data_IF_909731649673
#
_entry.id   IF_909731649673
#
_cell.length_a   1.000
_cell.length_b   1.000
_cell.length_c   1.000
_cell.angle_alpha   90.00
_cell.angle_beta   90.00
_cell.angle_gamma   90.00
#
_symmetry.space_group_name_H-M   'P 1'
#
loop_
_entity.id
_entity.type
_entity.pdbx_description
1 polymer ?
#
# COMPACT_ATOMS: atom_id res chain seq x y z
N UNK A 1 -18.08 23.29 -6.21
CA UNK A 1 -19.23 23.27 -5.44
C UNK A 1 -19.21 22.86 -4.22
N UNK A 2 -19.60 23.36 -3.26
CA UNK A 2 -19.55 22.52 -1.76
C UNK A 2 -20.75 21.52 -2.01
N UNK A 3 -20.48 20.37 -1.61
CA UNK A 3 -21.04 19.45 -1.50
C UNK A 3 -22.18 19.02 -0.48
N UNK A 4 -23.10 19.03 -0.67
CA UNK A 4 -24.97 18.53 0.13
C UNK A 4 -25.38 17.11 0.27
N UNK A 5 -26.47 17.60 1.57
CA UNK A 5 -27.07 16.02 1.18
C UNK A 5 -26.40 15.21 1.21
N UNK A 6 -26.85 13.80 0.20
CA UNK A 6 -26.91 12.69 -0.04
C UNK A 6 -24.95 12.60 -0.52
N UNK A 7 -24.80 13.73 -1.34
CA UNK A 7 -23.38 13.93 -2.06
C UNK A 7 -22.58 14.00 -1.24
N UNK A 8 -22.29 14.72 -0.42
CA UNK A 8 -21.76 14.77 1.40
C UNK A 8 -21.26 13.24 2.21
N UNK A 9 -22.53 13.22 2.29
CA UNK A 9 -22.64 11.71 2.90
C UNK A 9 -21.94 10.80 2.28
N UNK A 10 -22.22 10.79 0.94
CA UNK A 10 -21.30 9.75 -0.23
C UNK A 10 -19.80 9.98 -0.24
N UNK A 11 -19.23 11.32 0.16
CA UNK A 11 -17.50 11.80 0.10
C UNK A 11 -17.51 11.23 1.54
N UNK A 12 -16.49 9.91 1.42
CA UNK A 12 -15.13 9.58 2.60
C UNK A 12 -14.57 10.53 3.16
N UNK A 13 -14.12 11.22 2.50
CA UNK A 13 -13.13 12.34 3.10
C UNK A 13 -13.84 13.22 3.58
N UNK A 14 -15.28 13.46 3.34
CA UNK A 14 -16.42 14.99 4.30
C UNK A 14 -16.98 14.59 5.09
N UNK A 15 -17.48 13.16 4.99
CA UNK A 15 -18.44 12.45 5.86
C UNK A 15 -18.25 12.25 7.45
N UNK A 16 -18.85 13.08 7.85
CA UNK A 16 -18.51 12.56 9.79
C UNK A 16 -19.71 11.96 10.36
N UNK A 17 -20.74 11.25 9.58
CA UNK A 17 -21.56 10.68 10.17
C UNK A 17 -22.49 11.59 10.97
N UNK A 18 -22.73 10.51 11.75
CA UNK A 18 -23.46 10.84 12.79
C UNK A 18 -22.57 12.47 13.50
N UNK A 19 -21.69 12.59 13.70
CA UNK A 19 -20.77 13.61 14.62
C UNK A 19 -21.06 15.28 13.74
N UNK A 20 -22.05 14.95 12.37
CA UNK A 20 -22.49 16.53 12.11
C UNK A 20 -23.54 17.22 13.23
N UNK A 21 -22.79 18.10 13.46
CA UNK A 21 -23.82 19.08 14.35
C UNK A 21 -25.03 19.49 13.96
N UNK A 22 -25.81 19.67 14.53
CA UNK A 22 -26.98 20.74 14.56
C UNK A 22 -27.12 21.64 13.07
N UNK A 23 -26.24 22.47 13.32
CA UNK A 23 -25.77 23.51 12.52
C UNK A 23 -25.51 23.18 11.41
N UNK A 24 -23.93 22.06 11.25
CA UNK A 24 -24.08 21.58 10.26
C UNK A 24 -25.14 21.51 9.28
N UNK A 25 -25.80 20.03 10.23
CA UNK A 25 -27.14 19.58 9.39
C UNK A 25 -28.05 20.43 8.59
N UNK A 26 -28.26 21.87 9.27
CA UNK A 26 -29.17 22.67 8.87
C UNK A 26 -27.78 22.98 7.30
N UNK A 27 -27.15 23.81 7.53
CA UNK A 27 -26.13 24.59 6.78
C UNK A 27 -25.78 23.12 5.39
N UNK A 28 -26.21 22.06 5.46
CA UNK A 28 -25.70 21.07 4.46
C UNK A 28 -26.65 20.31 3.85
N UNK A 29 -28.10 20.46 4.39
CA UNK A 29 -29.10 19.37 3.86
C UNK A 29 -29.39 18.53 4.47
N UNK A 30 -28.43 17.82 5.45
CA UNK A 30 -28.86 16.97 6.40
C UNK A 30 -29.68 16.48 7.02
N UNK A 31 -30.86 17.55 7.38
CA UNK A 31 -32.10 17.84 8.16
C UNK A 31 -32.53 16.41 7.69
N UNK A 32 -32.98 15.72 8.36
CA UNK A 32 -33.91 14.18 8.44
C UNK A 32 -32.89 13.16 7.76
N UNK A 33 -31.65 13.53 7.13
CA UNK A 33 -30.78 12.34 6.40
C UNK A 33 -30.01 11.35 7.56
N UNK A 34 -30.34 12.23 8.80
CA UNK A 34 -29.20 11.43 9.93
C UNK A 34 -30.14 10.96 11.10
N UNK A 35 -29.74 9.94 11.70
CA UNK A 35 -30.24 10.29 13.58
C UNK A 35 -30.55 11.37 14.50
N UNK A 36 -31.43 11.82 15.10
CA UNK A 36 -31.72 12.62 15.44
C UNK A 36 -30.32 13.00 16.62
N UNK A 37 -29.64 12.20 17.21
CA UNK A 37 -28.83 12.41 18.24
C UNK A 37 -27.41 12.84 17.51
N UNK A 38 -26.41 13.81 18.38
CA UNK A 38 -25.09 13.95 17.59
C UNK A 38 -24.60 13.40 18.38
N UNK A 39 -23.75 12.34 17.61
CA UNK A 39 -22.64 11.53 18.60
C UNK A 39 -21.12 12.51 18.23
N UNK A 40 -20.36 12.50 19.36
CA UNK A 40 -18.76 12.87 19.48
C UNK A 40 -18.21 11.72 18.43
N UNK A 41 -17.07 11.76 17.62
CA UNK A 41 -15.71 10.94 17.01
C UNK A 41 -15.83 10.43 17.74
N UNK A 42 -15.27 10.20 19.55
CA UNK A 42 -15.01 9.66 19.97
C UNK A 42 -16.19 8.58 20.41
N UNK A 43 -17.25 8.57 20.24
CA UNK A 43 -18.32 7.76 20.30
C UNK A 43 -18.29 7.07 19.32
N UNK A 44 -18.85 7.25 18.51
CA UNK A 44 -18.66 6.65 17.02
C UNK A 44 -17.41 5.88 17.03
N UNK A 45 -16.16 6.12 17.38
CA UNK A 45 -15.06 5.21 17.20
C UNK A 45 -15.19 4.33 18.57
N UNK A 46 -15.49 4.43 19.66
CA UNK A 46 -15.84 3.26 20.64
C UNK A 46 -17.04 2.47 19.79
N UNK A 47 -17.37 2.77 19.43
CA UNK A 47 -19.20 2.38 19.06
C UNK A 47 -18.72 1.34 17.94
N UNK A 48 -17.75 1.71 16.93
CA UNK A 48 -17.20 1.03 15.79
C UNK A 48 -16.19 -0.16 16.13
N UNK A 49 -15.37 0.38 17.18
CA UNK A 49 -14.53 -0.80 18.09
C UNK A 49 -15.03 -1.96 18.90
N UNK A 50 -16.02 -1.60 19.38
CA UNK A 50 -17.15 -2.63 19.73
C UNK A 50 -17.42 -3.61 19.14
N UNK A 51 -17.96 -2.98 17.49
CA UNK A 51 -18.73 -3.60 16.62
C UNK A 51 -17.45 -4.74 16.51
N UNK A 52 -16.48 -4.29 15.66
CA UNK A 52 -15.82 -4.70 15.21
C UNK A 52 -14.98 -6.09 16.67
N UNK A 53 -14.79 -5.86 17.70
CA UNK A 53 -14.43 -6.88 18.45
C UNK A 53 -15.53 -7.84 18.61
N UNK A 54 -16.81 -8.15 18.17
CA UNK A 54 -17.64 -8.91 17.92
C UNK A 54 -17.56 -10.04 16.37
N UNK A 55 -16.59 -9.83 15.93
CA UNK A 55 -16.20 -10.15 14.66
C UNK A 55 -15.00 -11.43 14.81
N UNK A 56 -15.33 -12.40 14.69
CA UNK A 56 -14.17 -13.69 15.30
C UNK A 56 -13.00 -14.20 13.98
N UNK A 57 -13.63 -13.62 12.97
CA UNK A 57 -12.66 -13.62 11.60
C UNK A 57 -11.95 -12.61 11.06
N UNK A 58 -10.72 -12.66 11.08
CA UNK A 58 -9.72 -11.27 10.22
C UNK A 58 -10.43 -10.42 9.20
N UNK A 59 -10.91 -12.05 8.02
CA UNK A 59 -11.09 -10.92 7.15
C UNK A 59 -12.61 -10.12 7.04
N UNK A 60 -13.27 -10.64 7.99
CA UNK A 60 -15.02 -10.08 8.34
C UNK A 60 -14.61 -9.03 9.20
N UNK A 61 -13.35 -8.43 9.98
CA UNK A 61 -12.53 -7.64 10.42
C UNK A 61 -12.29 -6.61 9.46
N UNK A 62 -11.31 -7.00 8.89
CA UNK A 62 -11.28 -6.18 7.80
C UNK A 62 -12.23 -5.52 6.56
N UNK A 63 -13.12 -6.41 5.85
CA UNK A 63 -14.52 -5.74 5.45
C UNK A 63 -15.04 -4.50 6.17
N UNK A 64 -15.59 -5.05 7.37
CA UNK A 64 -16.07 -3.97 8.28
C UNK A 64 -15.01 -2.91 8.17
N UNK A 65 -13.61 -3.06 8.69
CA UNK A 65 -13.25 -1.46 8.35
C UNK A 65 -12.75 -1.13 6.60
N UNK A 66 -13.07 -1.31 5.57
CA UNK A 66 -12.94 -1.18 4.76
C UNK A 66 -14.26 -0.53 4.42
N UNK A 67 -15.11 -0.98 4.98
CA UNK A 67 -16.68 0.15 4.82
C UNK A 67 -16.36 0.87 5.58
N UNK A 68 -15.84 1.40 6.48
CA UNK A 68 -15.61 2.57 7.58
C UNK A 68 -15.19 3.42 6.35
N UNK A 69 -13.52 3.03 6.28
CA UNK A 69 -12.73 3.71 4.68
C UNK A 69 -13.08 4.09 3.53
N UNK A 70 -14.40 3.44 3.01
CA UNK A 70 -15.02 3.76 1.93
C UNK A 70 -16.38 4.78 2.31
N UNK A 71 -16.87 4.70 3.52
CA UNK A 71 -17.65 6.28 3.89
C UNK A 71 -17.50 6.88 4.97
N UNK A 72 -16.34 6.92 5.75
CA UNK A 72 -16.03 8.10 6.86
C UNK A 72 -14.70 7.55 6.76
N UNK A 73 -13.62 8.60 5.97
CA UNK A 73 -12.20 8.38 6.20
C UNK A 73 -11.58 8.66 7.72
N UNK A 74 -12.14 9.61 8.15
CA UNK A 74 -11.71 10.25 9.40
C UNK A 74 -11.93 9.02 10.63
N UNK A 75 -13.35 8.26 10.39
CA UNK A 75 -13.41 7.64 11.94
C UNK A 75 -12.51 6.16 11.73
N UNK A 76 -12.51 5.85 10.50
CA UNK A 76 -11.34 4.79 9.87
C UNK A 76 -10.43 4.67 10.53
N UNK A 77 -9.50 5.98 10.46
CA UNK A 77 -8.18 6.26 10.70
C UNK A 77 -8.33 6.48 12.71
N UNK A 78 -9.23 7.05 13.11
CA UNK A 78 -9.73 7.26 14.43
C UNK A 78 -9.73 5.87 14.87
N UNK A 79 -10.30 5.35 14.58
CA UNK A 79 -10.44 3.57 15.06
C UNK A 79 -9.00 2.99 15.12
N UNK A 80 -8.40 3.03 13.50
CA UNK A 80 -6.99 2.62 13.45
C UNK A 80 -6.04 3.26 13.92
N UNK A 81 -5.55 4.24 14.40
CA UNK A 81 -4.41 4.53 14.80
C UNK A 81 -4.51 4.70 16.22
N UNK A 82 -5.79 4.63 17.06
CA UNK A 82 -6.31 4.13 18.23
C UNK A 82 -5.77 2.60 18.59
N UNK A 83 -5.67 1.93 18.05
CA UNK A 83 -5.70 0.07 17.81
C UNK A 83 -4.75 -0.24 17.01
N UNK A 84 -3.46 0.68 16.67
CA UNK A 84 -2.69 0.07 15.20
C UNK A 84 -2.21 -1.16 15.73
N UNK A 85 -1.83 -1.61 17.09
CA UNK A 85 -1.22 -2.83 17.36
C UNK A 85 -2.22 -3.90 16.91
N UNK A 86 -3.44 -3.92 16.73
CA UNK A 86 -4.28 -4.57 17.09
C UNK A 86 -5.12 -5.16 15.39
N UNK A 87 -4.87 -3.81 14.46
CA UNK A 87 -5.40 -3.43 13.45
C UNK A 87 -4.54 -3.91 12.29
N UNK A 88 -3.49 -3.29 12.56
CA UNK A 88 -2.16 -3.41 11.90
C UNK A 88 -2.06 -4.72 10.71
N UNK A 89 -2.38 -6.15 11.92
CA UNK A 89 -2.58 -7.26 10.84
C UNK A 89 -3.85 -7.86 9.97
N UNK A 90 -4.81 -6.82 10.85
CA UNK A 90 -5.80 -7.03 9.96
C UNK A 90 -6.20 -6.10 9.05
N UNK A 91 -5.86 -4.60 8.77
CA UNK A 91 -5.49 -3.89 7.61
C UNK A 91 -4.84 -4.14 6.50
N UNK A 92 -3.44 -4.99 6.78
CA UNK A 92 -2.30 -5.45 6.51
C UNK A 92 -1.97 -6.53 6.36
N UNK A 93 -1.02 -6.98 6.87
CA UNK A 93 -0.40 -8.49 5.88
C UNK A 93 -0.58 -9.29 8.19
N UNK A 94 -1.13 -10.56 8.14
CA UNK A 94 -1.27 -11.36 6.74
C UNK A 94 -2.89 -11.26 6.23
N UNK A 95 -3.98 -10.70 6.83
CA UNK A 95 -5.49 -10.70 6.49
C UNK A 95 -5.58 -10.39 4.69
N UNK A 96 -4.58 -9.34 4.70
CA UNK A 96 -4.48 -8.68 3.25
C UNK A 96 -4.45 -10.02 2.12
N UNK A 97 -3.70 -11.00 2.51
CA UNK A 97 -3.41 -12.19 1.70
C UNK A 97 -4.80 -12.22 1.31
N UNK A 98 -5.79 -12.91 2.85
CA UNK A 98 -6.99 -13.58 1.75
C UNK A 98 -7.99 -12.62 1.11
N UNK A 99 -7.82 -11.42 1.27
CA UNK A 99 -8.60 -10.29 0.56
C UNK A 99 -8.16 -10.28 -0.92
N UNK A 100 -6.82 -10.40 -1.20
CA UNK A 100 -5.87 -10.62 -2.69
C UNK A 100 -6.49 -11.58 -3.41
N UNK A 101 -6.71 -12.55 -2.62
CA UNK A 101 -6.74 -13.90 -3.05
C UNK A 101 -8.17 -14.48 -3.50
N UNK A 102 -9.46 -13.38 -2.91
CA UNK A 102 -10.32 -13.18 -3.42
C UNK A 102 -11.25 -11.87 -4.20
N UNK A 103 -10.17 -11.24 -3.88
CA UNK A 103 -10.36 -9.79 -4.50
C UNK A 103 -11.27 -9.91 -5.91
N UNK A 104 -11.26 -10.64 -6.96
CA UNK A 104 -11.72 -10.02 -8.06
C UNK A 104 -13.69 -10.81 -7.69
N UNK A 105 -13.57 -11.53 -6.97
CA UNK A 105 -15.17 -12.44 -6.19
C UNK A 105 -15.73 -11.00 -5.60
N UNK A 106 -14.70 -10.31 -4.57
CA UNK A 106 -15.57 -9.83 -3.51
C UNK A 106 -15.36 -8.14 -3.92
N UNK A 107 -14.79 -7.84 -5.34
CA UNK A 107 -15.00 -6.14 -5.82
C UNK A 107 -16.18 -5.41 -5.82
N UNK A 108 -16.24 -4.55 -4.99
CA UNK A 108 -17.58 -4.08 -4.35
C UNK A 108 -17.32 -2.26 -4.88
N UNK A 109 -15.67 -1.91 -4.50
CA UNK A 109 -15.41 -0.35 -4.74
C UNK A 109 -13.64 -0.36 -4.84
N UNK A 110 -13.07 0.32 -5.63
CA UNK A 110 -11.91 0.50 -6.08
C UNK A 110 -11.09 0.77 -5.14
N UNK A 111 -11.41 1.75 -3.72
CA UNK A 111 -10.93 2.47 -3.17
C UNK A 111 -10.29 3.23 -3.39
N UNK A 112 -10.53 4.24 -4.11
CA UNK A 112 -9.72 5.43 -4.96
C UNK A 112 -8.24 4.44 -5.00
N UNK A 113 -8.12 3.41 -5.53
CA UNK A 113 -7.05 3.28 -6.49
C UNK A 113 -7.16 3.52 -7.79
N UNK A 114 -5.91 3.19 -8.40
CA UNK A 114 -5.69 3.47 -9.92
C UNK A 114 -5.18 1.97 -10.36
N UNK A 115 -6.15 1.69 -11.60
CA UNK A 115 -5.93 0.08 -12.48
C UNK A 115 -4.97 0.80 -13.64
N UNK A 116 -4.13 0.34 -13.92
CA UNK A 116 -3.30 1.15 -15.19
C UNK A 116 -2.83 -0.24 -15.84
N UNK A 117 -3.34 -0.60 -17.36
CA UNK A 117 -2.91 -1.46 -18.21
C UNK A 117 -1.98 -1.46 -18.79
N UNK A 118 -1.41 -2.06 -18.86
CA UNK A 118 -0.23 -2.19 -20.16
C UNK A 118 -0.74 -2.49 -21.80
N UNK A 119 -2.00 -3.16 -21.99
CA UNK A 119 -2.82 -2.74 -22.77
C UNK A 119 -2.88 -1.97 -23.19
N UNK A 120 -3.38 -0.42 -22.41
CA UNK A 120 -3.81 0.85 -22.78
C UNK A 120 -2.76 1.94 -21.73
N UNK A 121 -1.43 1.74 -22.57
CA UNK A 121 -0.36 2.74 -22.13
C UNK A 121 -0.83 4.46 -22.41
N UNK A 122 -1.89 4.47 -23.32
CA UNK A 122 -2.44 5.43 -23.42
C UNK A 122 -3.08 6.57 -22.66
N UNK A 123 -3.95 5.80 -21.78
CA UNK A 123 -4.91 6.17 -20.71
C UNK A 123 -4.33 6.60 -19.18
N UNK A 124 -2.26 6.43 -19.19
CA UNK A 124 -2.18 6.56 -18.35
C UNK A 124 -2.44 7.94 -17.48
N UNK A 125 -1.61 9.34 -18.36
CA UNK A 125 -2.74 10.31 -17.92
C UNK A 125 -3.84 10.98 -17.01
N UNK A 126 -4.40 10.10 -17.52
CA UNK A 126 -6.12 10.66 -17.51
C UNK A 126 -6.27 9.46 -16.47
N UNK A 127 -6.08 8.22 -16.13
CA UNK A 127 -6.56 7.47 -15.37
C UNK A 127 -5.99 8.12 -13.91
N UNK A 128 -4.43 8.36 -13.98
CA UNK A 128 -3.78 9.40 -13.18
C UNK A 128 -4.73 10.25 -12.27
N UNK A 129 -5.28 11.16 -13.36
CA UNK A 129 -5.62 12.85 -13.20
C UNK A 129 -7.10 12.28 -12.52
N UNK A 130 -7.92 11.37 -12.81
CA UNK A 130 -8.85 10.84 -12.58
C UNK A 130 -9.20 10.38 -11.08
N UNK A 131 -8.41 9.55 -10.81
CA UNK A 131 -7.63 8.68 -9.94
C UNK A 131 -7.41 10.32 -8.46
N UNK A 132 -6.37 10.82 -9.24
CA UNK A 132 -5.76 12.03 -8.12
C UNK A 132 -7.55 12.94 -7.82
N UNK A 133 -8.04 13.27 -8.40
CA UNK A 133 -9.32 13.96 -8.35
C UNK A 133 -9.44 15.47 -7.94
N UNK A 134 -8.26 16.07 -8.46
CA UNK A 134 -7.47 17.70 -8.31
C UNK A 134 -7.04 17.56 -6.72
N UNK A 135 -6.63 16.34 -5.94
CA UNK A 135 -5.77 16.22 -4.85
C UNK A 135 -4.72 16.73 -4.94
N UNK A 136 -3.75 17.36 -3.91
CA UNK A 136 -2.30 17.63 -3.98
C UNK A 136 -1.67 16.11 -3.41
N UNK A 137 -1.39 15.44 -4.00
CA UNK A 137 -0.96 13.89 -4.22
C UNK A 137 0.80 13.80 -3.91
N UNK A 138 1.31 13.48 -3.09
CA UNK A 138 2.59 13.61 -2.38
C UNK A 138 3.13 12.07 -2.13
N UNK A 139 2.80 11.21 -2.09
CA UNK A 139 2.76 10.36 -1.99
C UNK A 139 1.95 8.77 -3.21
N UNK A 140 2.83 8.08 -4.02
CA UNK A 140 2.29 6.87 -4.71
C UNK A 140 2.25 6.01 -4.26
N UNK A 141 1.92 5.17 -3.80
CA UNK A 141 2.58 3.64 -3.84
C UNK A 141 1.85 2.68 -4.91
N UNK A 142 2.74 2.29 -5.77
CA UNK A 142 2.14 1.34 -7.12
C UNK A 142 3.14 0.21 -6.65
N UNK A 143 2.34 -0.99 -7.51
CA UNK A 143 2.77 -2.54 -7.74
C UNK A 143 2.13 -3.17 -8.80
N UNK A 144 3.36 -4.16 -9.19
CA UNK A 144 2.95 -4.80 -10.64
C UNK A 144 2.64 -6.13 -9.83
N UNK A 145 2.17 -6.86 -8.93
CA UNK A 145 1.74 -7.49 -8.22
C UNK A 145 2.31 -8.82 -8.15
N UNK A 146 3.69 -8.60 -8.87
CA UNK A 146 4.39 -10.23 -9.38
C UNK A 146 4.73 -11.34 -8.62
N UNK A 147 5.26 -10.51 -7.18
CA UNK A 147 5.81 -11.18 -6.10
C UNK A 147 5.58 -10.73 -4.82
N UNK A 148 4.03 -10.96 -4.73
CA UNK A 148 3.59 -10.62 -3.28
C UNK A 148 4.35 -11.37 -2.47
N UNK A 149 4.88 -10.73 -1.18
CA UNK A 149 5.74 -11.69 -0.04
C UNK A 149 4.51 -12.45 0.05
N UNK A 150 5.01 -13.53 0.14
CA UNK A 150 4.37 -14.95 0.86
C UNK A 150 3.11 -15.79 -0.22
N UNK A 151 2.36 -14.72 -1.26
CA UNK A 151 1.71 -15.51 -2.16
C UNK A 151 1.76 -15.13 -3.51
N UNK A 152 2.73 -14.43 -4.06
CA UNK A 152 3.77 -14.39 -5.54
C UNK A 152 2.45 -13.76 -6.46
N UNK A 153 2.46 -14.06 -7.52
CA UNK A 153 1.75 -13.35 -8.88
C UNK A 153 0.20 -13.22 -8.72
N UNK A 154 -0.13 -12.36 -8.73
CA UNK A 154 -1.70 -12.18 -8.25
C UNK A 154 -2.84 -11.18 -8.99
N UNK A 155 -1.57 -10.64 -10.40
CA UNK A 155 -1.86 -9.90 -11.15
C UNK A 155 -2.70 -8.26 -10.66
N UNK A 156 -4.01 -7.67 -11.29
CA UNK A 156 -4.56 -6.79 -10.83
C UNK A 156 -4.99 -7.01 -9.48
N UNK A 157 -5.29 -8.05 -9.01
CA UNK A 157 -6.09 -8.23 -7.21
C UNK A 157 -4.65 -7.61 -6.27
N UNK A 158 -3.77 -7.62 -6.95
CA UNK A 158 -2.73 -6.86 -5.79
C UNK A 158 -2.91 -5.47 -5.70
N UNK A 159 -3.43 -4.80 -6.32
CA UNK A 159 -4.28 -3.56 -5.78
C UNK A 159 -4.22 -2.90 -4.05
N UNK A 160 -4.77 -4.07 -3.53
CA UNK A 160 -4.78 -4.10 -2.48
C UNK A 160 -3.64 -3.99 -1.92
N UNK A 161 -2.49 -4.51 -2.23
CA UNK A 161 -1.21 -4.10 -1.18
C UNK A 161 -0.99 -2.45 -1.16
N UNK A 162 -1.32 -2.11 -1.98
CA UNK A 162 -1.03 -0.40 -2.55
C UNK A 162 -1.77 -0.34 -1.39
N UNK A 163 -2.90 -0.32 -1.42
CA UNK A 163 -4.15 0.24 -0.54
C UNK A 163 -3.96 0.43 0.85
N UNK A 164 -3.72 -1.02 1.11
CA UNK A 164 -3.56 -1.45 2.75
C UNK A 164 -1.70 -0.54 3.29
N UNK A 165 -1.14 -0.64 2.31
CA UNK A 165 0.06 0.04 2.83
C UNK A 165 -0.16 1.76 2.69
N UNK A 166 -1.18 2.21 2.08
CA UNK A 166 -1.07 3.70 2.31
C UNK A 166 -1.95 4.24 3.22
N UNK A 167 -3.18 3.05 4.09
CA UNK A 167 -3.31 2.77 5.28
C UNK A 167 -2.39 2.83 6.42
N UNK A 168 -1.82 2.02 6.13
CA UNK A 168 -0.32 1.95 6.98
C UNK A 168 0.23 3.19 7.03
N UNK A 169 0.65 3.87 6.08
CA UNK A 169 1.65 5.30 6.23
C UNK A 169 0.86 6.18 6.78
N UNK A 170 -0.76 6.17 6.69
CA UNK A 170 -1.79 6.77 7.68
C UNK A 170 -1.61 7.21 9.21
N UNK A 171 -2.49 5.29 9.57
CA UNK A 171 -2.13 5.42 10.69
C UNK A 171 -0.86 5.36 11.55
N UNK A 172 0.25 5.23 11.33
CA UNK A 172 1.24 4.65 11.92
C UNK A 172 2.07 5.88 11.53
N UNK A 173 2.53 6.58 9.94
CA UNK A 173 3.48 7.48 9.94
C UNK A 173 2.34 9.44 10.00
N UNK A 174 1.43 9.13 9.92
CA UNK A 174 1.13 10.55 10.14
C UNK A 174 0.84 11.46 8.94
N UNK A 175 1.01 10.55 7.17
CA UNK A 175 0.92 10.74 6.08
C UNK A 175 -0.44 11.44 5.71
N UNK A 176 -1.07 12.43 5.38
CA UNK A 176 -2.48 12.72 4.99
C UNK A 176 -3.01 11.76 3.66
N UNK A 177 -4.54 11.55 4.13
CA UNK A 177 -4.76 10.61 3.39
C UNK A 177 -5.21 11.04 2.22
N UNK A 178 -5.56 12.35 2.09
CA UNK A 178 -5.53 13.18 0.61
C UNK A 178 -4.71 13.44 -0.31
N UNK A 179 -3.02 13.29 0.42
CA UNK A 179 -2.06 13.65 -0.36
C UNK A 179 -1.59 11.68 -0.89
N UNK A 180 -2.84 10.89 -0.60
CA UNK A 180 -1.65 9.40 -1.46
C UNK A 180 -2.74 8.87 -2.48
N UNK A 181 -2.49 8.05 -3.37
CA UNK A 181 -2.59 7.42 -4.80
C UNK A 181 -1.91 5.90 -4.65
N UNK A 182 -2.76 4.91 -4.10
CA UNK A 182 -2.66 3.29 -4.62
C UNK A 182 -3.01 3.48 -6.04
N UNK A 183 -1.77 2.25 -6.11
CA UNK A 183 -1.44 2.35 -8.26
C UNK A 183 -1.57 0.85 -8.60
N UNK A 184 -2.12 0.34 -9.33
CA UNK A 184 -1.77 -1.12 -9.86
C UNK A 184 -1.30 -1.46 -11.14
N UNK A 185 0.01 -1.52 -11.60
CA UNK A 185 0.40 -1.52 -13.12
C UNK A 185 0.27 -3.16 -13.30
N UNK A 186 -1.37 -3.49 -14.25
CA UNK A 186 -1.68 -4.66 -14.41
C UNK A 186 -0.85 -4.99 -15.68
N UNK A 187 -0.13 -5.71 -15.68
CA UNK A 187 1.10 -6.57 -16.79
C UNK A 187 1.21 -7.43 -17.04
N UNK A 188 -0.52 -8.62 -16.99
CA UNK A 188 -1.21 -9.50 -17.03
C UNK A 188 -0.37 -10.19 -15.54
N UNK A 189 -0.64 -11.64 -15.72
CA UNK A 189 -0.53 -12.82 -14.91
C UNK A 189 -0.16 -13.36 -15.48
N UNK A 190 0.79 -14.70 -14.71
CA UNK A 190 1.42 -16.14 -14.96
C UNK A 190 0.63 -17.17 -14.00
N UNK A 191 -0.74 -16.62 -13.20
CA UNK A 191 -0.77 -17.47 -12.18
C UNK A 191 -2.02 -18.05 -13.02
N UNK A 192 -2.11 -19.35 -13.72
CA UNK A 192 -2.84 -19.93 -14.55
C UNK A 192 -4.44 -20.23 -13.84
N UNK A 193 -4.03 -19.91 -12.26
CA UNK A 193 -5.75 -19.63 -11.81
C UNK A 193 -6.30 -19.02 -12.07
N UNK A 194 -5.76 -17.85 -12.29
CA UNK A 194 -6.73 -16.56 -12.44
C UNK A 194 -7.22 -16.46 -13.72
N UNK A 195 -5.99 -16.67 -14.91
CA UNK A 195 -6.07 -16.79 -16.24
C UNK A 195 -7.36 -17.52 -16.57
N UNK A 196 -7.71 -18.67 -16.34
CA UNK A 196 -8.80 -19.73 -16.35
C UNK A 196 -10.10 -19.14 -15.67
N UNK A 197 -9.96 -17.99 -14.61
CA UNK A 197 -11.32 -17.63 -13.54
C UNK A 197 -12.35 -16.84 -14.47
N UNK A 198 -13.11 -17.09 -14.54
CA UNK A 198 -14.36 -16.19 -15.67
C UNK A 198 -14.10 -15.30 -14.63
N UNK A 199 -14.41 -14.98 -13.16
CA UNK A 199 -14.39 -13.88 -12.11
C UNK A 199 -13.37 -12.81 -12.13
N UNK A 200 -12.04 -13.25 -12.48
CA UNK A 200 -10.74 -12.42 -12.30
C UNK A 200 -10.96 -11.16 -13.55
N UNK A 201 -10.58 -9.60 -12.57
CA UNK A 201 -10.97 -8.74 -13.43
C UNK A 201 -10.23 -8.14 -13.87
N UNK A 202 -8.72 -8.83 -13.90
CA UNK A 202 -7.27 -7.93 -14.71
C UNK A 202 -6.96 -8.15 -16.52
N UNK A 203 -5.86 -8.29 -16.65
CA UNK A 203 -5.79 -8.72 -18.03
C UNK A 203 -5.59 -9.70 -18.25
N UNK A 204 -6.38 -10.69 -19.38
CA UNK A 204 -6.65 -12.19 -19.40
C UNK A 204 -5.44 -12.77 -20.35
N UNK A 205 -3.95 -12.43 -19.83
CA UNK A 205 -2.87 -12.77 -20.73
C UNK A 205 -1.33 -12.93 -19.62
N UNK A 206 -0.45 -13.78 -20.10
CA UNK A 206 0.58 -13.97 -19.17
C UNK A 206 0.89 -12.61 -19.09
N UNK A 207 2.30 -12.53 -18.06
CA UNK A 207 3.09 -11.14 -18.02
C UNK A 207 4.06 -11.08 -19.09
N UNK A 208 3.55 -9.57 -19.39
CA UNK A 208 4.09 -9.13 -20.25
C UNK A 208 5.52 -8.66 -19.49
N UNK A 209 6.71 -8.92 -20.06
CA UNK A 209 8.47 -8.82 -20.16
C UNK A 209 9.19 -8.17 -20.82
N UNK A 210 10.26 -7.81 -20.57
CA UNK A 210 11.31 -7.07 -21.71
C UNK A 210 10.34 -5.78 -21.96
N UNK A 211 10.67 -5.38 -23.38
CA UNK A 211 11.38 -3.59 -23.78
C UNK A 211 9.60 -3.28 -23.39
N UNK A 212 8.92 -4.03 -23.66
CA UNK A 212 7.23 -3.28 -23.77
C UNK A 212 6.50 -3.37 -22.24
N UNK A 213 7.24 -4.04 -21.20
CA UNK A 213 7.00 -3.74 -19.84
C UNK A 213 7.83 -2.53 -19.43
N UNK A 214 9.10 -1.99 -19.57
CA UNK A 214 9.78 -1.01 -19.35
C UNK A 214 9.40 0.08 -20.01
N UNK A 215 8.98 -0.07 -20.95
CA UNK A 215 8.47 1.56 -21.57
C UNK A 215 7.17 1.38 -20.90
N UNK A 216 6.03 1.00 -20.55
CA UNK A 216 5.18 1.03 -19.89
C UNK A 216 5.34 1.34 -18.63
N UNK A 217 5.97 1.31 -17.74
CA UNK A 217 7.08 1.29 -16.86
C UNK A 217 7.37 2.71 -16.42
N UNK A 218 8.28 3.08 -17.73
CA UNK A 218 8.93 4.52 -17.88
C UNK A 218 7.85 5.99 -18.58
N UNK A 219 6.69 5.19 -19.40
CA UNK A 219 5.63 6.08 -19.20
C UNK A 219 4.57 6.36 -18.10
N UNK A 220 4.31 5.63 -17.28
CA UNK A 220 3.93 5.56 -15.62
C UNK A 220 4.90 6.78 -14.96
N UNK A 221 6.24 6.35 -14.69
CA UNK A 221 6.68 6.94 -14.08
C UNK A 221 7.67 8.91 -14.76
N UNK A 222 7.36 9.07 -15.95
CA UNK A 222 7.36 10.06 -16.59
C UNK A 222 6.12 11.08 -16.34
N UNK A 223 5.07 10.25 -16.23
CA UNK A 223 3.53 10.78 -16.32
C UNK A 223 3.65 11.29 -14.36
N UNK A 224 3.72 10.40 -13.56
CA UNK A 224 3.19 10.79 -12.21
C UNK A 224 4.21 11.95 -12.23
N UNK A 225 5.83 12.09 -12.20
CA UNK A 225 6.78 13.32 -12.36
C UNK A 225 5.91 14.58 -12.89
N UNK A 226 5.94 14.59 -13.90
CA UNK A 226 4.54 15.46 -14.57
C UNK A 226 3.56 15.99 -13.72
N UNK A 227 2.45 15.31 -13.72
CA UNK A 227 1.50 15.29 -12.63
C UNK A 227 1.66 15.83 -11.22
N UNK A 228 2.57 15.28 -10.41
CA UNK A 228 2.66 15.41 -9.16
C UNK A 228 4.46 16.10 -8.77
N UNK A 229 4.74 16.98 -9.20
CA UNK A 229 6.01 17.36 -8.83
C UNK A 229 7.07 17.53 -7.62
N UNK A 230 6.16 17.18 -6.73
CA UNK A 230 6.40 16.66 -5.12
C UNK A 230 6.37 15.28 -4.85
N UNK A 231 6.05 14.78 -5.96
CA UNK A 231 5.37 13.39 -5.56
C UNK A 231 6.77 12.64 -4.80
N UNK A 232 6.83 11.66 -4.12
CA UNK A 232 7.47 10.58 -3.32
C UNK A 232 7.01 9.26 -3.90
N UNK A 233 7.67 9.04 -4.82
CA UNK A 233 7.36 7.18 -5.21
C UNK A 233 7.96 5.89 -4.97
N UNK A 234 6.32 4.66 -4.11
CA UNK A 234 7.22 3.79 -3.87
C UNK A 234 6.60 2.74 -4.79
N UNK A 235 7.57 1.80 -4.64
CA UNK A 235 7.47 0.78 -5.35
C UNK A 235 7.11 -0.70 -4.36
N UNK A 236 6.34 -1.08 -4.69
CA UNK A 236 5.71 -2.98 -3.78
C UNK A 236 5.80 -3.86 -4.28
N UNK A 237 5.90 -5.07 -4.22
CA UNK A 237 5.69 -6.32 -4.35
C UNK A 237 6.24 -6.61 -5.89
N UNK A 238 7.09 -5.92 -6.25
CA UNK A 238 7.60 -6.16 -7.60
C UNK A 238 8.31 -7.34 -7.75
N UNK A 239 8.46 -7.92 -8.99
CA UNK A 239 9.11 -9.21 -9.49
C UNK A 239 10.77 -9.26 -8.96
N UNK A 240 11.19 -10.12 -8.78
CA UNK A 240 12.36 -10.37 -8.16
C UNK A 240 13.54 -9.67 -9.77
N UNK A 241 13.19 -10.09 -10.75
CA UNK A 241 14.10 -9.45 -11.87
C UNK A 241 14.50 -7.88 -12.15
N UNK A 242 12.91 -7.37 -11.76
CA UNK A 242 12.54 -6.37 -12.28
C UNK A 242 12.52 -5.06 -10.97
N UNK A 243 12.58 -5.57 -9.57
CA UNK A 243 12.33 -4.62 -8.44
C UNK A 243 13.77 -3.98 -8.23
N UNK A 244 15.12 -4.45 -8.20
CA UNK A 244 16.60 -3.97 -8.25
C UNK A 244 16.90 -3.31 -9.27
N UNK A 245 16.44 -3.63 -10.55
CA UNK A 245 16.78 -3.09 -11.84
C UNK A 245 15.60 -0.96 -11.97
N UNK A 246 14.89 -1.57 -12.00
CA UNK A 246 13.45 -0.66 -11.76
C UNK A 246 13.91 0.75 -10.66
N UNK A 247 14.64 0.06 -9.23
CA UNK A 247 14.78 1.19 -8.07
C UNK A 247 16.50 1.56 -9.06
N UNK A 248 17.37 0.68 -8.98
CA UNK A 248 18.85 1.75 -10.03
C UNK A 248 18.45 2.08 -10.95
N UNK A 249 17.35 2.28 -11.61
CA UNK A 249 16.85 2.94 -12.86
C UNK A 249 16.48 4.66 -12.68
N UNK A 250 16.02 4.37 -11.36
CA UNK A 250 14.73 5.86 -11.40
C UNK A 250 15.76 6.52 -9.70
N UNK A 251 16.30 6.01 -8.56
CA UNK A 251 16.49 6.56 -7.72
C UNK A 251 18.19 7.62 -7.55
N UNK A 252 18.39 7.86 -8.65
CA UNK A 252 19.43 9.01 -8.83
C UNK A 252 18.40 9.97 -9.51
N UNK A 253 16.84 9.47 -10.00
CA UNK A 253 16.85 11.29 -11.15
C UNK A 253 15.65 11.39 -10.00
N UNK A 254 14.90 10.68 -9.49
CA UNK A 254 13.60 10.83 -8.89
C UNK A 254 13.35 10.36 -7.53
N UNK A 255 12.74 10.79 -6.66
CA UNK A 255 12.45 10.72 -5.53
C UNK A 255 12.20 9.02 -5.10
N UNK A 256 12.48 8.02 -5.41
CA UNK A 256 11.69 6.77 -4.98
C UNK A 256 12.19 5.68 -3.75
N UNK A 257 11.23 4.88 -3.79
CA UNK A 257 12.00 3.90 -2.78
C UNK A 257 11.23 2.18 -2.97
N UNK A 258 11.87 1.62 -2.62
CA UNK A 258 11.33 -0.13 -3.13
C UNK A 258 11.24 -0.63 -1.72
N UNK A 259 10.14 -0.81 -0.93
CA UNK A 259 10.28 -1.17 0.43
C UNK A 259 10.88 -2.68 0.31
N UNK A 260 10.51 -3.51 -0.32
CA UNK A 260 11.04 -4.94 -0.54
C UNK A 260 12.36 -5.13 0.12
N UNK A 261 13.32 -4.27 -1.56
CA UNK A 261 14.52 -4.24 -1.16
C UNK A 261 15.30 -3.41 0.23
N UNK A 262 14.47 -2.24 0.18
CA UNK A 262 15.56 -1.02 0.94
C UNK A 262 14.57 -1.33 2.52
N UNK A 263 13.60 -0.99 2.89
CA UNK A 263 12.87 -1.21 4.18
C UNK A 263 13.21 -2.63 4.65
N UNK A 264 13.07 -3.91 4.00
CA UNK A 264 13.16 -5.11 4.51
C UNK A 264 14.69 -5.27 5.33
N UNK A 265 15.42 -4.74 4.09
CA UNK A 265 17.13 -4.32 4.34
C UNK A 265 17.31 -3.49 5.65
N UNK A 266 16.67 -2.36 5.80
CA UNK A 266 17.10 -1.58 7.17
C UNK A 266 15.90 -2.01 8.41
N UNK A 267 15.06 -2.36 8.49
CA UNK A 267 14.72 -2.94 9.52
C UNK A 267 14.88 -4.60 9.99
N UNK A 268 15.43 -4.95 9.12
CA UNK A 268 16.23 -6.25 9.46
C UNK A 268 17.84 -5.82 10.03
N UNK A 269 18.30 -5.49 9.37
CA UNK A 269 19.64 -4.82 9.84
C UNK A 269 19.72 -4.44 11.48
N UNK A 270 18.48 -3.34 11.54
CA UNK A 270 18.15 -2.35 13.00
C UNK A 270 17.96 -3.77 13.74
N UNK A 271 17.54 -4.87 14.05
CA UNK A 271 17.04 -5.80 14.51
C UNK A 271 18.59 -6.62 14.67
N UNK A 272 19.21 -6.96 13.89
CA UNK A 272 20.90 -7.42 14.14
C UNK A 272 21.84 -6.39 14.77
N UNK A 273 21.55 -5.41 15.14
CA UNK A 273 22.33 -4.29 15.64
C UNK A 273 21.87 -4.35 16.83
N UNK A 274 20.30 -4.14 16.92
CA UNK A 274 19.87 -4.58 18.43
C UNK A 274 20.42 -5.78 19.24
N UNK A 275 20.16 -6.88 18.25
CA UNK A 275 20.95 -8.44 18.58
C UNK A 275 22.57 -8.14 19.24
N UNK A 276 23.35 -7.68 18.41
CA UNK A 276 24.76 -7.18 18.75
C UNK A 276 25.23 -6.38 20.02
N UNK A 277 24.56 -5.20 19.95
CA UNK A 277 24.12 -5.08 21.25
C UNK A 277 23.88 -5.35 22.38
N UNK A 278 23.00 -6.53 22.72
CA UNK A 278 22.24 -7.19 23.88
C UNK A 278 23.34 -8.25 23.82
N UNK A 279 24.53 -9.01 22.81
CA UNK A 279 25.25 -9.80 23.32
C UNK A 279 26.73 -9.35 23.57
N UNK A 280 26.76 -8.26 23.38
CA UNK A 280 28.20 -7.65 23.47
C UNK A 280 28.80 -7.89 22.13
N UNK A 281 28.16 -8.14 20.94
CA UNK A 281 29.21 -8.51 20.02
C UNK A 281 29.18 -7.47 18.61
N UNK A 282 30.14 -7.47 18.11
CA UNK A 282 30.17 -6.95 16.76
C UNK A 282 29.20 -7.74 15.15
N UNK A 283 29.05 -6.44 14.61
CA UNK A 283 28.47 -6.70 12.90
C UNK A 283 29.54 -7.91 12.30
N UNK A 284 30.80 -6.86 12.12
CA UNK A 284 32.23 -7.99 11.67
C UNK A 284 32.74 -8.61 11.97
N UNK A 285 32.15 -9.71 13.44
CA UNK A 285 32.00 -10.69 13.88
C UNK A 285 31.56 -12.26 13.48
N UNK A 286 30.17 -11.71 12.62
CA UNK A 286 29.56 -12.21 12.70
C UNK A 286 29.16 -13.48 11.16
N UNK A 287 28.98 -14.63 10.71
CA UNK A 287 28.80 -15.00 9.58
C UNK A 287 26.99 -15.22 9.37
N UNK A 288 26.47 -14.70 8.32
CA UNK A 288 25.76 -14.62 8.05
C UNK A 288 25.47 -15.72 6.26
N UNK A 289 23.61 -16.48 6.90
CA UNK A 289 23.56 -17.22 6.21
C UNK A 289 22.18 -16.62 5.72
N UNK A 290 21.65 -16.55 4.45
CA UNK A 290 20.47 -16.08 3.68
C UNK A 290 20.03 -17.11 3.24
N UNK A 291 18.84 -17.89 4.09
CA UNK A 291 18.38 -18.57 3.05
C UNK A 291 16.90 -18.20 2.24
N UNK A 292 17.28 -18.20 0.93
CA UNK A 292 16.35 -17.91 0.11
C UNK A 292 16.87 -16.06 -0.77
N UNK A 293 17.20 -16.25 -2.17
CA UNK A 293 17.15 -15.17 -2.56
C UNK A 293 16.56 -14.32 -3.79
N UNK A 294 15.29 -14.37 -2.88
CA UNK A 294 14.34 -13.22 -3.71
C UNK A 294 13.92 -11.89 -3.41
N UNK A 295 13.33 -10.54 -3.72
CA UNK A 295 14.12 -9.54 -3.38
C UNK A 295 14.08 -8.91 -1.75
N UNK A 296 13.41 -9.34 -1.24
CA UNK A 296 13.51 -9.28 0.59
C UNK A 296 15.29 -9.82 0.91
N UNK A 297 15.32 -10.75 0.67
CA UNK A 297 16.97 -11.86 0.75
C UNK A 297 18.15 -11.02 0.33
N UNK A 298 17.55 -10.79 -0.71
CA UNK A 298 18.55 -10.11 -1.70
C UNK A 298 18.93 -8.61 -1.28
N UNK A 299 18.00 -7.73 -0.51
CA UNK A 299 18.02 -6.20 -0.06
C UNK A 299 18.62 -6.12 1.24
N UNK A 300 18.30 -7.50 2.29
CA UNK A 300 19.26 -7.88 3.52
C UNK A 300 20.23 -8.06 3.24
N UNK A 301 20.86 -8.79 2.59
CA UNK A 301 22.60 -8.94 2.29
C UNK A 301 23.22 -8.12 1.92
N UNK A 302 22.25 -7.72 0.92
CA UNK A 302 23.25 -6.04 0.48
C UNK A 302 23.19 -5.10 1.43
N UNK A 303 22.66 -4.60 2.25
CA UNK A 303 22.62 -4.05 3.57
C UNK A 303 23.15 -4.58 4.78
N UNK A 304 23.46 -5.80 5.08
CA UNK A 304 24.31 -6.46 6.02
C UNK A 304 25.91 -6.21 5.75
N UNK A 305 25.72 -6.40 4.38
CA UNK A 305 27.36 -6.23 3.37
C UNK A 305 27.26 -4.74 3.49
N UNK A 306 26.96 -3.90 3.39
CA UNK A 306 27.17 -2.02 3.21
C UNK A 306 27.86 -1.69 4.58
N UNK A 307 26.64 -2.31 5.42
CA UNK A 307 27.09 -1.70 6.88
C UNK A 307 28.32 -2.32 7.35
N UNK A 308 28.93 -3.64 7.16
CA UNK A 308 30.42 -4.50 7.42
C UNK A 308 31.33 -3.50 6.78
N UNK A 309 31.41 -3.17 5.49
CA UNK A 309 32.01 -2.16 5.38
C UNK A 309 32.06 -0.80 5.64
N UNK A 310 31.17 -0.50 6.30
CA UNK A 310 31.12 0.56 6.65
C UNK A 310 31.51 1.22 8.20
N UNK A 311 31.91 -0.23 8.98
CA UNK A 311 32.29 -0.64 10.19
C UNK A 311 33.98 -0.70 10.10
N UNK A 312 34.17 -0.70 8.86
CA UNK A 312 35.44 -0.79 8.43
C UNK A 312 36.09 -2.01 8.12
N UNK A 313 35.49 -3.16 7.55
CA UNK A 313 35.86 -4.26 6.53
C UNK A 313 36.02 -3.96 4.46
N UNK A 314 36.98 -4.47 4.10
CA UNK A 314 37.33 -4.03 3.02
C UNK A 314 35.96 -5.22 2.45
N UNK A 315 35.93 -5.08 0.84
CA UNK A 315 34.57 -5.61 0.45
C UNK A 315 34.97 -7.03 0.29
N UNK A 316 35.91 -7.54 -0.01
CA UNK A 316 36.45 -8.86 0.07
C UNK A 316 36.19 -9.50 1.32
N UNK A 317 36.41 -8.56 2.25
CA UNK A 317 36.25 -9.35 3.78
C UNK A 317 34.83 -9.69 4.24
N UNK A 318 34.06 -8.31 4.12
CA UNK A 318 32.90 -8.53 3.92
C UNK A 318 32.13 -9.70 3.05
N UNK A 319 32.39 -9.87 2.17
CA UNK A 319 32.12 -10.92 1.51
C UNK A 319 32.12 -12.75 2.16
N UNK A 320 33.29 -12.27 2.68
CA UNK A 320 33.59 -13.54 3.58
C UNK A 320 32.97 -14.04 4.33
N UNK A 321 32.36 -13.16 4.84
CA UNK A 321 31.09 -13.49 6.01
C UNK A 321 29.69 -13.97 5.40
N UNK A 322 29.29 -14.03 3.96
CA UNK A 322 28.30 -14.59 3.83
C UNK A 322 28.24 -15.88 3.06
#
# INVERSE_FOLDING_TARGET
MMKTGYDLLNDPFLNKGTAFTIEERMENGLVGLLPPHVQTLEEQARQAYEHICRKDAGIEKRRFLMQLFDTNRTLFYKVFSEHVAEFMPVVYDPVIAENIEEYSELFVNPQNAVFLSIDRPEDIEESLKSGAAGRDIRLVVVSDAEEILGIGDWGTNGVDISVGKLMVYTAAAGVNPEQVLPVVLDCGTNRKALLDDSLYLGNRHERVTGEKYYDFLQSFVETVEKLFPKLYLHFEDFGRSNAAKVLQTYQKTFPVFNDDCQGTGIITLAGILGAMKINGQKLTEQVYLCFGAGTAGAGITDRIFREMVAEGLSEDEARSHF
#
